data_IF_511347137345
#
_entry.id   IF_511347137345
#
_cell.length_a   1.000
_cell.length_b   1.000
_cell.length_c   1.000
_cell.angle_alpha   90.00
_cell.angle_beta   90.00
_cell.angle_gamma   90.00
#
_symmetry.space_group_name_H-M   'P 1'
#
loop_
_entity.id
_entity.type
_entity.pdbx_description
1 polymer ?
#
# COMPACT_ATOMS: atom_id res chain seq x y z
N UNK A 1 -8.78 -30.13 28.46
CA UNK A 1 -9.37 -29.37 27.49
C UNK A 1 -8.88 -27.64 27.86
N UNK A 2 -8.52 -27.00 26.78
CA UNK A 2 -7.51 -26.06 27.28
C UNK A 2 -8.66 -24.53 26.29
N UNK A 3 -8.28 -23.55 27.37
CA UNK A 3 -9.36 -22.03 26.67
C UNK A 3 -8.22 -22.04 25.70
N UNK A 4 -8.31 -21.48 24.26
CA UNK A 4 -8.15 -20.99 23.69
C UNK A 4 -8.55 -19.73 22.99
N UNK A 5 -7.81 -18.62 22.95
CA UNK A 5 -8.13 -17.30 22.22
C UNK A 5 -8.21 -17.54 20.83
N UNK A 6 -9.29 -17.41 19.84
CA UNK A 6 -9.19 -17.56 18.46
C UNK A 6 -8.20 -16.59 17.99
N UNK A 7 -8.64 -15.15 18.20
CA UNK A 7 -7.48 -14.10 17.91
C UNK A 7 -6.82 -13.46 19.16
N UNK A 8 -5.51 -13.77 19.12
CA UNK A 8 -4.58 -13.31 19.88
C UNK A 8 -5.32 -12.16 20.97
N UNK A 9 -4.97 -11.96 22.25
CA UNK A 9 -5.73 -11.19 23.72
C UNK A 9 -4.64 -9.47 22.82
N UNK A 10 -3.77 -9.69 22.75
CA UNK A 10 -2.64 -8.37 22.96
C UNK A 10 -3.11 -7.43 21.84
N UNK A 11 -3.65 -7.95 20.60
CA UNK A 11 -4.12 -7.30 19.57
C UNK A 11 -5.82 -6.31 19.89
N UNK A 12 -6.00 -6.69 20.85
CA UNK A 12 -7.29 -5.95 21.33
C UNK A 12 -6.92 -4.75 22.91
N UNK A 13 -7.15 -3.49 22.22
CA UNK A 13 -6.96 -2.27 22.92
C UNK A 13 -7.62 -2.49 24.66
N UNK A 14 -8.42 -3.68 24.59
CA UNK A 14 -9.43 -3.73 26.17
C UNK A 14 -8.83 -5.00 26.52
N UNK A 15 -7.90 -5.61 26.06
CA UNK A 15 -7.44 -7.27 26.60
C UNK A 15 -8.32 -8.12 25.49
N UNK A 16 -9.46 -8.00 24.88
CA UNK A 16 -9.73 -9.14 24.16
C UNK A 16 -11.04 -10.81 25.16
N UNK A 17 -11.22 -10.20 26.37
CA UNK A 17 -11.67 -11.28 26.80
C UNK A 17 -13.32 -11.52 26.76
N UNK A 18 -13.70 -11.60 25.19
CA UNK A 18 -14.68 -12.16 24.77
C UNK A 18 -15.12 -13.64 24.51
N UNK A 19 -16.50 -13.92 25.55
CA UNK A 19 -17.10 -15.36 25.14
C UNK A 19 -16.63 -15.70 23.49
N UNK A 20 -16.73 -15.15 22.23
CA UNK A 20 -17.15 -15.34 21.27
C UNK A 20 -15.74 -15.16 20.49
N UNK A 21 -14.83 -15.04 21.46
CA UNK A 21 -13.37 -15.00 21.16
C UNK A 21 -12.83 -16.34 21.88
N UNK A 22 -13.15 -16.89 22.26
CA UNK A 22 -13.00 -18.07 23.00
C UNK A 22 -13.42 -19.34 22.25
N UNK A 23 -12.92 -20.41 22.27
CA UNK A 23 -12.99 -21.84 22.56
C UNK A 23 -12.56 -22.98 23.15
N UNK A 24 -13.01 -24.32 23.62
CA UNK A 24 -12.48 -25.03 24.50
C UNK A 24 -11.77 -26.63 23.46
N UNK A 25 -10.42 -26.27 23.27
CA UNK A 25 -9.93 -27.63 22.42
C UNK A 25 -9.22 -28.20 23.16
N UNK A 26 -9.19 -29.79 22.57
CA UNK A 26 -7.89 -30.61 23.07
C UNK A 26 -6.55 -30.25 22.79
N UNK A 27 -5.98 -30.78 23.39
CA UNK A 27 -4.70 -30.08 23.37
C UNK A 27 -3.53 -30.17 21.81
N UNK A 28 -4.27 -31.54 20.92
CA UNK A 28 -3.79 -31.58 19.54
C UNK A 28 -4.81 -30.29 18.59
N UNK A 29 -5.48 -30.11 18.96
CA UNK A 29 -6.32 -28.79 17.86
C UNK A 29 -5.75 -27.47 18.54
N UNK A 30 -5.35 -27.45 19.88
CA UNK A 30 -4.98 -26.16 20.71
C UNK A 30 -3.42 -26.03 19.71
N UNK A 31 -2.71 -26.83 19.95
CA UNK A 31 -1.54 -26.16 18.72
C UNK A 31 -1.65 -26.05 18.10
N UNK A 32 -2.11 -27.07 17.01
CA UNK A 32 -2.70 -27.09 15.66
C UNK A 32 -3.21 -25.18 15.66
N UNK A 33 -3.65 -24.72 16.26
CA UNK A 33 -4.50 -23.43 16.92
C UNK A 33 -3.32 -22.67 16.77
N UNK A 34 -2.76 -22.56 17.77
CA UNK A 34 -1.41 -21.79 17.67
C UNK A 34 -0.43 -21.66 17.17
N UNK A 35 -0.62 -22.74 16.01
CA UNK A 35 0.73 -23.02 15.09
C UNK A 35 0.50 -22.29 13.65
N UNK A 36 -1.58 -22.06 13.66
CA UNK A 36 -2.25 -21.31 12.60
C UNK A 36 -2.53 -22.47 11.26
N UNK A 37 -2.27 -23.85 11.69
CA UNK A 37 -2.57 -24.49 10.28
C UNK A 37 -4.20 -24.96 11.11
N UNK A 38 -4.93 -25.14 11.99
CA UNK A 38 -5.96 -24.67 12.16
C UNK A 38 -6.96 -23.52 12.27
N UNK A 39 -7.51 -23.20 11.18
CA UNK A 39 -8.00 -21.33 10.97
C UNK A 39 -8.91 -21.32 11.98
N UNK A 40 -8.95 -19.82 12.75
CA UNK A 40 -9.92 -19.18 13.45
C UNK A 40 -11.31 -19.65 12.57
N UNK A 41 -11.81 -19.30 11.20
CA UNK A 41 -12.76 -19.83 11.33
C UNK A 41 -13.21 -21.43 11.06
N UNK A 42 -12.43 -21.80 11.06
CA UNK A 42 -12.72 -23.75 11.19
C UNK A 42 -13.29 -24.00 12.80
N UNK A 43 -12.23 -23.08 13.52
CA UNK A 43 -12.38 -23.57 14.90
C UNK A 43 -13.78 -22.57 15.33
N UNK A 44 -14.18 -21.24 14.81
CA UNK A 44 -15.87 -21.02 15.12
C UNK A 44 -16.68 -21.50 14.57
N UNK A 45 -16.33 -22.18 13.46
CA UNK A 45 -17.38 -22.91 13.10
C UNK A 45 -17.70 -24.29 13.96
N UNK A 46 -16.95 -25.12 13.92
CA UNK A 46 -16.95 -26.35 15.30
C UNK A 46 -17.37 -25.95 16.60
N UNK A 47 -16.73 -24.55 16.84
CA UNK A 47 -17.67 -24.13 18.40
C UNK A 47 -18.92 -23.62 18.55
N UNK A 48 -19.68 -23.64 17.03
CA UNK A 48 -21.27 -22.75 17.03
C UNK A 48 -21.20 -21.36 17.46
N UNK A 49 -19.90 -20.84 17.00
CA UNK A 49 -19.77 -18.78 17.13
C UNK A 49 -20.16 -18.76 15.88
N UNK A 50 -21.25 -17.89 16.16
CA UNK A 50 -21.32 -17.23 14.91
C UNK A 50 -21.27 -15.63 15.28
N UNK A 51 -21.23 -15.26 15.71
CA UNK A 51 -20.71 -13.67 16.21
C UNK A 51 -18.99 -13.42 16.01
N UNK A 52 -18.60 -12.93 15.10
CA UNK A 52 -16.84 -12.35 14.68
C UNK A 52 -16.75 -11.59 15.54
N UNK A 53 -15.69 -11.38 16.69
CA UNK A 53 -15.23 -10.52 17.20
C UNK A 53 -13.79 -10.17 16.48
N UNK A 54 -13.06 -9.13 16.50
CA UNK A 54 -12.18 -8.62 15.81
C UNK A 54 -11.62 -7.47 16.52
N UNK A 55 -10.34 -7.32 16.64
CA UNK A 55 -9.67 -5.81 17.24
C UNK A 55 -10.53 -5.12 15.93
N UNK A 56 -10.72 -3.40 16.90
CA UNK A 56 -11.18 -2.52 16.67
C UNK A 56 -10.70 -1.97 15.43
N UNK A 57 -9.31 -2.05 15.47
CA UNK A 57 -8.37 -1.40 13.76
C UNK A 57 -8.68 -2.84 12.96
N UNK A 58 -8.46 -3.48 12.84
CA UNK A 58 -9.00 -4.65 12.00
C UNK A 58 -10.44 -4.29 10.82
N UNK A 59 -10.23 -4.76 9.67
CA UNK A 59 -11.30 -4.77 8.65
C UNK A 59 -12.17 -6.07 8.77
N UNK A 60 -13.24 -6.11 8.80
CA UNK A 60 -14.08 -7.12 8.19
C UNK A 60 -14.46 -7.88 7.30
N UNK A 61 -13.65 -7.26 6.43
CA UNK A 61 -13.76 -7.69 4.98
C UNK A 61 -12.18 -8.79 4.94
N UNK A 62 -11.28 -8.96 5.83
CA UNK A 62 -10.39 -9.53 5.53
C UNK A 62 -10.89 -10.88 6.36
N UNK A 63 -9.67 -11.84 6.12
CA UNK A 63 -9.76 -12.95 7.27
C UNK A 63 -8.87 -13.03 7.39
N UNK A 64 -8.13 -12.99 9.20
CA UNK A 64 -7.27 -13.05 9.94
C UNK A 64 -7.05 -14.72 10.41
N UNK A 65 -5.38 -14.59 10.98
CA UNK A 65 -5.04 -16.00 11.66
C UNK A 65 -5.26 -15.47 13.04
N UNK A 66 -4.90 -16.32 13.91
CA UNK A 66 -4.61 -16.37 15.61
C UNK A 66 -3.81 -14.91 15.70
N UNK A 67 -2.46 -14.62 14.94
CA UNK A 67 -1.71 -13.94 15.39
C UNK A 67 -1.87 -11.92 14.38
N UNK A 68 -3.46 -12.24 13.91
CA UNK A 68 -3.34 -11.13 13.12
C UNK A 68 -2.77 -10.90 11.54
N UNK A 69 -2.12 -12.08 11.06
CA UNK A 69 -1.64 -11.77 10.12
C UNK A 69 -2.85 -12.33 8.69
N UNK A 70 -3.11 -11.73 7.87
CA UNK A 70 -4.05 -11.53 6.93
C UNK A 70 -3.93 -12.76 6.68
N UNK A 71 -4.91 -13.69 5.74
CA UNK A 71 -5.08 -14.67 5.17
C UNK A 71 -5.50 -14.08 3.55
N UNK A 72 -4.68 -14.60 2.81
CA UNK A 72 -5.51 -14.24 1.42
C UNK A 72 -5.75 -15.64 0.67
N UNK A 73 -6.73 -15.37 -0.32
CA UNK A 73 -7.82 -16.43 -1.49
C UNK A 73 -6.71 -17.86 -1.88
N UNK A 74 -5.64 -16.96 -2.27
CA UNK A 74 -4.64 -18.05 -2.71
C UNK A 74 -3.67 -19.11 -1.84
N UNK A 75 -4.07 -18.83 -0.30
CA UNK A 75 -3.68 -19.32 0.71
C UNK A 75 -2.30 -18.66 1.27
N UNK A 76 -1.52 -17.45 0.50
CA UNK A 76 -0.70 -17.26 0.85
C UNK A 76 -1.15 -16.10 2.50
N UNK A 77 0.22 -15.56 2.66
CA UNK A 77 -0.19 -14.22 3.96
C UNK A 77 0.30 -13.71 4.03
N UNK A 78 0.24 -11.87 4.89
CA UNK A 78 0.33 -10.99 5.02
C UNK A 78 0.98 -10.73 6.04
N UNK A 79 2.06 -10.59 6.58
CA UNK A 79 2.47 -10.26 7.81
C UNK A 79 1.79 -9.36 8.72
N UNK A 80 1.20 -9.69 10.05
CA UNK A 80 0.15 -8.56 11.03
C UNK A 80 1.15 -8.30 12.00
N UNK A 81 0.79 -7.93 13.25
CA UNK A 81 1.36 -6.82 13.82
C UNK A 81 2.12 -7.58 14.95
N UNK A 82 1.66 -8.57 15.32
CA UNK A 82 2.41 -9.76 16.48
C UNK A 82 3.52 -10.57 15.06
N UNK A 83 3.59 -10.46 14.14
CA UNK A 83 4.50 -11.61 13.36
C UNK A 83 6.00 -11.24 13.62
N UNK A 84 6.60 -10.21 14.10
CA UNK A 84 7.75 -10.06 14.40
C UNK A 84 8.45 -10.39 15.67
N UNK A 85 7.19 -10.46 16.51
CA UNK A 85 6.95 -11.24 18.09
C UNK A 85 7.99 -12.81 18.39
N UNK A 86 8.94 -12.64 18.66
CA UNK A 86 9.69 -14.37 18.80
C UNK A 86 9.31 -14.93 19.57
N UNK A 87 8.13 -14.91 19.86
CA UNK A 87 7.38 -16.14 20.61
C UNK A 87 6.69 -16.70 19.46
N UNK A 88 5.99 -15.75 18.81
CA UNK A 88 4.82 -15.96 17.52
C UNK A 88 5.90 -16.75 16.26
N UNK A 89 7.35 -16.11 16.20
CA UNK A 89 7.85 -16.85 14.80
C UNK A 89 8.21 -18.14 15.10
N UNK A 90 9.13 -18.53 16.56
CA UNK A 90 8.84 -19.58 17.07
C UNK A 90 7.49 -21.05 16.68
N UNK A 91 6.39 -20.42 17.06
CA UNK A 91 5.49 -20.64 16.66
C UNK A 91 5.28 -21.31 15.50
N UNK A 92 5.24 -20.19 14.63
CA UNK A 92 4.89 -20.17 13.26
C UNK A 92 6.18 -21.24 12.28
N UNK A 93 7.29 -21.19 12.85
CA UNK A 93 7.67 -21.97 12.11
C UNK A 93 7.93 -23.40 12.68
N UNK A 94 7.30 -23.82 14.12
CA UNK A 94 6.50 -25.14 14.19
C UNK A 94 5.56 -25.85 12.96
N UNK A 95 4.41 -24.88 13.17
CA UNK A 95 3.95 -25.09 12.27
C UNK A 95 3.83 -25.09 10.62
N UNK A 96 5.32 -25.26 10.51
CA UNK A 96 6.02 -25.42 8.75
C UNK A 96 4.89 -24.17 7.82
N UNK A 97 4.60 -23.07 8.53
CA UNK A 97 3.67 -21.79 7.47
C UNK A 97 4.46 -20.64 7.56
N UNK A 98 5.97 -20.41 7.67
CA UNK A 98 6.83 -19.21 7.14
C UNK A 98 6.53 -18.97 5.74
N UNK A 99 6.40 -20.06 4.97
CA UNK A 99 7.08 -20.02 3.94
C UNK A 99 5.75 -19.86 3.08
N UNK A 100 4.57 -19.75 3.82
CA UNK A 100 2.75 -18.96 3.65
C UNK A 100 3.20 -17.26 3.00
N UNK A 101 4.27 -16.48 3.71
CA UNK A 101 4.06 -15.55 3.80
C UNK A 101 4.64 -14.38 2.51
N UNK A 102 4.24 -13.54 2.04
CA UNK A 102 4.32 -12.94 0.83
C UNK A 102 5.52 -12.19 1.26
N UNK A 103 6.52 -12.54 0.34
CA UNK A 103 8.27 -11.66 0.69
C UNK A 103 8.07 -10.10 -0.25
N UNK A 104 7.43 -10.41 -1.60
CA UNK A 104 6.50 -8.71 -2.05
C UNK A 104 5.42 -8.86 -2.06
N UNK A 105 5.03 -7.37 -1.58
CA UNK A 105 3.66 -7.50 -1.40
C UNK A 105 3.36 -6.23 -2.48
N UNK A 106 2.23 -5.95 -2.87
CA UNK A 106 1.61 -5.27 -3.48
C UNK A 106 1.33 -4.02 -2.98
N UNK A 107 1.06 -2.95 -3.77
CA UNK A 107 1.04 -1.92 -3.38
C UNK A 107 -0.66 -1.55 -2.96
N UNK A 108 -1.01 -1.31 -2.28
CA UNK A 108 -2.56 -1.57 -1.71
C UNK A 108 -3.05 -0.42 -2.75
N UNK A 109 -4.87 -0.67 -2.67
CA UNK A 109 -5.88 -0.26 -3.65
C UNK A 109 -5.86 1.56 -2.77
N UNK A 110 -5.87 2.39 -3.30
CA UNK A 110 -6.63 3.96 -2.96
C UNK A 110 -7.69 3.76 -3.37
N UNK A 111 -8.39 4.21 -2.33
CA UNK A 111 -9.59 4.35 -1.98
C UNK A 111 -9.88 6.05 -2.90
N UNK A 112 -10.86 6.48 -3.56
CA UNK A 112 -11.72 7.75 -3.66
C UNK A 112 -12.10 8.56 -2.58
N UNK A 113 -12.03 9.57 -2.42
CA UNK A 113 -12.52 10.85 -1.78
C UNK A 113 -14.20 10.73 -1.80
N UNK A 114 -15.18 10.92 -0.89
CA UNK A 114 -16.37 10.58 -1.65
C UNK A 114 -16.94 12.15 -2.25
N UNK A 115 -16.53 13.08 -2.97
CA UNK A 115 -16.17 13.75 -3.60
C UNK A 115 -15.01 13.90 -4.95
N UNK A 116 -14.79 12.46 -5.32
CA UNK A 116 -14.36 12.11 -6.38
C UNK A 116 -15.18 11.62 -7.14
N UNK A 117 -14.72 11.40 -8.86
CA UNK A 117 -15.42 11.01 -9.39
C UNK A 117 -14.77 9.27 -9.87
N UNK A 118 -16.05 8.47 -9.80
CA UNK A 118 -16.11 7.00 -9.86
C UNK A 118 -16.16 6.43 -10.84
N UNK A 119 -15.33 5.35 -11.81
CA UNK A 119 -15.97 4.39 -12.38
C UNK A 119 -16.37 3.54 -11.66
N UNK A 120 -16.83 1.92 -12.64
CA UNK A 120 -17.28 1.55 -12.10
C UNK A 120 -17.18 0.26 -11.23
N UNK A 121 -15.91 0.02 -11.22
CA UNK A 121 -15.24 -1.15 -10.20
C UNK A 121 -14.19 -0.06 -9.30
N UNK A 122 -14.17 1.53 -9.38
CA UNK A 122 -13.46 1.63 -8.13
C UNK A 122 -14.25 1.91 -6.76
N UNK A 123 -13.36 2.06 -5.43
CA UNK A 123 -13.83 2.38 -3.94
C UNK A 123 -13.63 3.65 -3.53
N UNK A 124 -14.89 4.09 -3.27
CA UNK A 124 -14.92 4.98 -2.38
C UNK A 124 -14.47 5.39 -0.92
N UNK A 125 -14.18 6.11 -0.11
CA UNK A 125 -14.30 6.49 1.17
C UNK A 125 -15.63 6.82 1.45
N UNK A 126 -15.95 6.50 2.58
CA UNK A 126 -17.61 6.82 3.17
C UNK A 126 -17.73 8.56 3.63
N UNK A 127 -17.05 8.56 4.29
CA UNK A 127 -16.45 9.80 4.69
C UNK A 127 -14.69 10.24 4.88
N UNK A 128 -14.34 11.57 4.95
CA UNK A 128 -12.87 12.14 5.60
C UNK A 128 -12.78 11.94 7.03
N UNK A 129 -13.66 11.09 7.86
CA UNK A 129 -13.31 11.89 9.06
C UNK A 129 -12.33 11.21 9.77
N UNK A 130 -11.76 9.92 8.87
CA UNK A 130 -10.12 9.78 8.91
C UNK A 130 -8.93 10.63 9.04
N UNK A 131 -9.16 11.98 7.78
CA UNK A 131 -8.17 12.99 8.05
C UNK A 131 -8.24 14.14 9.26
N UNK A 132 -9.54 14.09 9.54
CA UNK A 132 -9.73 14.98 10.68
C UNK A 132 -9.09 15.48 11.92
N UNK A 133 -8.25 16.59 11.86
CA UNK A 133 -7.29 17.15 13.26
C UNK A 133 -5.76 16.52 12.76
N UNK A 134 -5.74 15.61 11.54
CA UNK A 134 -4.35 14.88 11.14
C UNK A 134 -3.58 16.17 10.53
N UNK A 135 -1.97 15.90 10.71
CA UNK A 135 -1.34 16.54 9.15
C UNK A 135 -1.54 15.88 8.08
N UNK A 136 -1.62 16.11 7.01
CA UNK A 136 -1.81 15.43 5.91
C UNK A 136 -0.65 16.19 4.89
N UNK A 137 -0.04 15.21 4.35
CA UNK A 137 0.34 15.49 3.09
C UNK A 137 -0.22 15.38 1.62
N UNK A 138 -0.72 16.23 0.82
CA UNK A 138 -1.35 16.15 -0.05
C UNK A 138 -0.23 16.70 -1.77
N UNK A 139 -0.33 15.39 -2.07
CA UNK A 139 0.50 15.57 -4.14
C UNK A 139 -0.39 15.36 -4.55
N UNK A 140 0.11 15.97 -5.96
CA UNK A 140 -0.21 15.86 -7.00
C UNK A 140 -0.52 14.17 -7.57
N UNK A 141 -1.53 13.73 -8.01
CA UNK A 141 -1.27 12.73 -8.87
C UNK A 141 -0.91 12.29 -10.26
N UNK A 142 0.36 11.71 -9.96
CA UNK A 142 1.18 11.93 -11.13
C UNK A 142 0.41 10.51 -12.06
N UNK A 143 0.39 10.02 -13.55
CA UNK A 143 0.02 9.87 -13.93
C UNK A 143 1.19 8.86 -15.18
N UNK A 144 1.15 7.65 -14.50
CA UNK A 144 2.37 6.86 -14.91
C UNK A 144 1.84 5.38 -14.35
N UNK A 145 3.05 4.51 -14.13
CA UNK A 145 2.98 3.54 -13.99
C UNK A 145 3.58 3.22 -12.63
N UNK A 146 2.69 3.08 -11.41
CA UNK A 146 2.63 2.27 -9.91
C UNK A 146 3.95 1.33 -10.25
N UNK A 147 5.17 1.76 -8.91
CA UNK A 147 6.20 1.04 -9.20
C UNK A 147 6.95 0.51 -7.48
N UNK A 148 7.31 -0.30 -7.61
CA UNK A 148 8.03 -1.21 -5.97
C UNK A 148 8.84 -1.37 -6.54
N UNK A 149 10.16 -0.80 -5.58
CA UNK A 149 11.43 -1.79 -5.63
C UNK A 149 11.83 -2.17 -4.32
N UNK A 150 12.53 -3.26 -4.15
CA UNK A 150 13.22 -4.01 -3.11
C UNK A 150 14.78 -3.92 -3.50
N UNK A 151 15.60 -4.39 -2.22
CA UNK A 151 16.95 -4.90 -2.79
C UNK A 151 17.08 -5.96 -4.09
N UNK A 152 16.58 -7.00 -3.90
CA UNK A 152 16.29 -7.86 -4.93
C UNK A 152 15.24 -8.03 -6.12
N UNK A 153 14.09 -7.32 -6.24
CA UNK A 153 13.04 -7.46 -6.51
C UNK A 153 12.54 -6.08 -7.10
N UNK A 154 11.40 -5.84 -8.66
CA UNK A 154 11.28 -4.85 -8.78
C UNK A 154 9.66 -5.18 -9.65
N UNK A 155 8.45 -4.79 -9.26
CA UNK A 155 7.32 -4.96 -9.68
C UNK A 155 6.61 -3.99 -10.10
N UNK A 156 5.59 -3.70 -11.18
CA UNK A 156 4.78 -2.97 -11.47
C UNK A 156 3.18 -3.02 -10.32
N UNK A 157 1.92 -2.38 -10.42
CA UNK A 157 1.37 -3.03 -9.32
C UNK A 157 1.05 -4.02 -9.24
N UNK A 158 0.89 -4.89 -10.23
CA UNK A 158 1.14 -6.46 -9.88
C UNK A 158 2.08 -7.29 -9.82
N UNK A 159 2.40 -8.15 -9.39
CA UNK A 159 3.39 -8.98 -8.63
C UNK A 159 4.12 -9.31 -10.18
N UNK A 160 3.04 -9.60 -10.56
CA UNK A 160 3.62 -10.48 -11.85
C UNK A 160 3.38 -9.89 -13.38
N UNK A 161 4.14 -8.57 -13.17
CA UNK A 161 4.24 -7.64 -14.31
C UNK A 161 5.27 -8.40 -15.29
N UNK A 162 4.88 -8.33 -16.16
CA UNK A 162 5.79 -9.32 -17.55
C UNK A 162 6.84 -7.77 -18.19
N UNK A 163 8.21 -8.50 -18.35
CA UNK A 163 9.03 -7.35 -19.02
C UNK A 163 8.44 -6.50 -20.13
N UNK A 164 8.50 -5.29 -19.85
CA UNK A 164 8.15 -4.04 -20.85
C UNK A 164 9.05 -2.68 -21.27
N UNK A 165 9.25 -2.34 -22.40
CA UNK A 165 10.22 -1.19 -23.00
C UNK A 165 10.24 -0.46 -22.16
N UNK A 166 8.41 -0.22 -21.56
CA UNK A 166 8.84 1.24 -21.07
C UNK A 166 9.48 1.11 -19.25
N UNK A 167 9.17 0.33 -19.14
CA UNK A 167 10.34 -0.13 -17.57
C UNK A 167 11.61 -0.27 -17.81
N UNK A 168 12.32 -0.41 -18.68
CA UNK A 168 13.81 -0.06 -19.30
C UNK A 168 14.22 0.64 -17.85
N UNK A 169 14.07 1.78 -18.46
CA UNK A 169 14.30 2.96 -17.47
C UNK A 169 14.75 2.84 -16.12
N UNK A 170 13.52 2.76 -15.40
CA UNK A 170 13.02 2.43 -14.13
C UNK A 170 13.75 1.04 -13.40
N UNK A 171 14.04 -0.06 -14.48
CA UNK A 171 15.04 -0.63 -13.52
C UNK A 171 16.43 -0.27 -13.92
N UNK A 172 16.72 0.37 -14.80
CA UNK A 172 18.51 1.19 -14.73
C UNK A 172 18.80 1.78 -13.53
N UNK A 173 17.91 2.74 -13.60
CA UNK A 173 17.98 3.48 -11.86
C UNK A 173 17.83 2.29 -10.59
N UNK A 174 16.40 1.23 -10.74
CA UNK A 174 16.64 0.48 -9.55
C UNK A 174 17.81 -0.46 -9.39
N UNK A 175 18.53 -0.50 -10.42
CA UNK A 175 20.23 -1.58 -10.63
C UNK A 175 21.27 -1.07 -9.86
N UNK A 176 20.87 0.69 -9.77
CA UNK A 176 21.60 1.55 -9.09
C UNK A 176 21.23 1.62 -7.65
N UNK A 177 20.21 1.90 -7.25
CA UNK A 177 20.06 2.03 -5.95
C UNK A 177 19.82 0.89 -4.51
N UNK A 178 19.44 -0.71 -5.68
CA UNK A 178 18.66 -1.30 -4.86
C UNK A 178 19.58 -2.22 -4.01
N UNK A 179 21.27 -1.95 -3.66
CA UNK A 179 21.86 -1.93 -2.51
C UNK A 179 21.79 -0.97 -1.59
N UNK A 180 21.36 0.12 -1.52
CA UNK A 180 20.84 0.95 -0.52
C UNK A 180 19.69 0.49 0.41
N UNK A 181 19.29 -0.53 0.14
CA UNK A 181 17.75 -0.99 0.75
C UNK A 181 18.09 -2.28 1.33
N UNK A 182 17.56 -2.33 2.62
CA UNK A 182 17.88 -3.55 3.76
C UNK A 182 16.54 -4.26 2.87
N UNK A 183 16.62 -5.36 3.23
CA UNK A 183 15.50 -6.49 2.88
C UNK A 183 14.40 -6.09 3.56
N UNK A 184 13.95 -5.89 4.87
CA UNK A 184 12.61 -5.35 4.67
C UNK A 184 12.11 -4.26 4.27
N UNK A 185 13.22 -3.21 3.61
CA UNK A 185 12.50 -2.04 2.72
C UNK A 185 11.74 -2.09 1.43
N UNK A 186 11.07 -1.32 1.07
CA UNK A 186 10.33 -1.29 -0.06
C UNK A 186 10.16 0.31 -0.29
N UNK A 187 10.37 0.89 -1.55
CA UNK A 187 10.65 2.18 -1.97
C UNK A 187 9.09 2.27 -3.45
N UNK A 188 8.05 2.93 -3.09
CA UNK A 188 7.28 3.04 -3.98
C UNK A 188 6.81 4.40 -4.41
N UNK A 189 7.13 4.44 -6.03
CA UNK A 189 6.94 5.68 -6.64
C UNK A 189 6.04 5.32 -8.11
N UNK A 190 5.86 6.16 -8.88
CA UNK A 190 5.24 6.56 -10.00
C UNK A 190 6.24 6.55 -11.09
N UNK A 191 6.36 5.18 -11.91
CA UNK A 191 7.38 5.20 -12.98
C UNK A 191 6.34 6.20 -14.26
N UNK A 192 7.26 7.67 -14.69
CA UNK A 192 6.49 8.18 -15.73
C UNK A 192 7.55 8.27 -17.16
N UNK A 193 8.28 7.55 -17.39
CA UNK A 193 8.78 7.28 -18.14
C UNK A 193 8.20 7.31 -19.58
N UNK A 194 7.24 6.44 -19.55
CA UNK A 194 6.12 6.74 -21.00
C UNK A 194 4.93 7.54 -20.89
N UNK A 195 4.38 8.27 -21.54
CA UNK A 195 2.91 8.77 -21.40
C UNK A 195 1.89 7.97 -21.73
N UNK A 196 1.55 8.33 -20.39
CA UNK A 196 -0.29 7.29 -20.20
C UNK A 196 -1.53 8.48 -20.89
N UNK A 197 -1.74 9.45 -20.10
CA UNK A 197 -3.03 9.95 -20.70
C UNK A 197 -2.59 11.57 -20.27
N UNK A 198 -1.66 12.10 -19.61
CA UNK A 198 -1.14 13.07 -19.81
C UNK A 198 0.47 12.78 -20.27
N UNK A 199 0.36 13.91 -20.90
CA UNK A 199 2.09 14.54 -21.42
C UNK A 199 2.76 15.31 -20.11
N UNK A 200 3.78 14.88 -19.41
CA UNK A 200 4.66 16.14 -18.39
C UNK A 200 5.88 16.61 -19.72
N UNK A 201 6.10 17.74 -19.08
CA UNK A 201 7.58 18.54 -20.42
C UNK A 201 8.43 18.41 -19.50
N UNK A 202 8.62 18.83 -18.53
CA UNK A 202 9.23 19.19 -17.22
C UNK A 202 9.36 18.43 -15.62
N UNK A 203 9.82 17.06 -15.99
CA UNK A 203 9.75 16.50 -14.81
C UNK A 203 11.03 16.39 -14.36
N UNK A 204 11.16 16.36 -13.44
CA UNK A 204 12.54 16.25 -12.46
C UNK A 204 13.22 15.11 -12.69
N UNK A 205 11.96 13.97 -12.41
CA UNK A 205 13.00 12.41 -12.81
C UNK A 205 11.91 11.66 -13.96
N UNK A 206 12.00 10.18 -14.26
CA UNK A 206 10.77 9.17 -14.28
C UNK A 206 10.55 8.83 -13.47
N UNK A 207 10.99 8.91 -12.78
CA UNK A 207 10.60 8.16 -11.23
C UNK A 207 10.45 9.36 -9.98
N UNK A 208 9.31 9.12 -9.42
CA UNK A 208 8.67 9.93 -8.03
C UNK A 208 8.44 9.04 -7.28
N UNK A 209 9.04 9.00 -6.29
CA UNK A 209 9.39 8.72 -4.82
C UNK A 209 7.41 9.26 -4.26
N UNK A 210 6.92 8.33 -3.48
CA UNK A 210 5.64 8.91 -2.73
C UNK A 210 5.54 8.17 -0.93
N UNK A 211 6.14 7.01 -1.33
CA UNK A 211 6.46 6.02 0.16
C UNK A 211 7.49 5.21 0.05
N UNK A 212 7.95 5.10 1.39
CA UNK A 212 8.98 4.38 1.81
C UNK A 212 8.19 3.55 2.69
N UNK A 213 8.98 2.39 3.27
CA UNK A 213 8.33 0.83 3.42
C UNK A 213 9.52 0.33 4.28
N UNK A 214 9.04 0.14 6.02
CA UNK A 214 9.93 -1.01 6.49
C UNK A 214 8.85 -2.13 6.71
N UNK A 215 9.37 -3.20 6.34
CA UNK A 215 8.23 -4.25 6.95
C UNK A 215 6.67 -3.91 6.29
N UNK A 216 6.10 -3.97 7.35
CA UNK A 216 4.53 -3.35 6.54
C UNK A 216 4.46 -2.22 7.21
N UNK A 217 5.00 -0.93 7.56
CA UNK A 217 4.82 -0.05 8.25
C UNK A 217 5.44 0.71 7.05
N UNK A 218 4.42 1.86 6.75
CA UNK A 218 4.48 2.95 5.98
C UNK A 218 5.24 3.92 6.48
N UNK A 219 6.73 4.94 6.45
CA UNK A 219 7.40 5.63 7.16
C UNK A 219 6.38 6.87 7.09
N UNK A 220 6.98 7.81 8.29
CA UNK A 220 5.66 9.28 8.11
C UNK A 220 6.59 10.16 6.79
N UNK A 221 5.64 11.06 6.09
CA UNK A 221 6.23 12.20 5.20
C UNK A 221 7.58 12.15 5.15
N UNK A 222 8.04 12.78 6.65
CA UNK A 222 9.09 13.46 6.31
C UNK A 222 10.04 12.66 6.41
N UNK A 223 10.20 11.18 7.16
CA UNK A 223 11.34 9.85 7.09
C UNK A 223 11.16 9.73 5.26
N UNK A 224 9.94 9.68 5.12
CA UNK A 224 10.25 9.04 3.18
C UNK A 224 10.84 10.36 2.31
N UNK A 225 10.88 11.84 2.78
CA UNK A 225 11.32 13.06 2.27
C UNK A 225 13.37 12.63 2.79
N UNK A 226 13.34 12.11 3.71
CA UNK A 226 14.94 12.15 4.08
C UNK A 226 15.33 10.83 3.69
N UNK A 227 14.74 9.57 3.46
CA UNK A 227 15.41 8.40 2.72
C UNK A 227 15.22 8.99 0.87
N UNK A 228 14.74 9.55 0.53
CA UNK A 228 14.55 9.99 -0.89
C UNK A 228 15.55 10.53 -0.66
N UNK A 229 16.01 11.73 -0.26
CA UNK A 229 17.52 12.86 -0.47
C UNK A 229 18.80 11.68 -0.26
N UNK A 230 18.57 10.99 0.49
CA UNK A 230 19.54 9.84 1.08
C UNK A 230 19.63 9.28 -0.43
N UNK A 231 18.99 8.51 -0.68
CA UNK A 231 19.30 7.54 -2.47
C UNK A 231 19.35 8.25 -3.39
N UNK A 232 18.99 9.79 -3.73
CA UNK A 232 19.04 10.49 -4.22
C UNK A 232 17.73 10.48 -5.73
N UNK A 233 16.61 10.12 -5.09
CA UNK A 233 15.58 10.33 -5.74
C UNK A 233 14.63 11.66 -5.46
N UNK A 234 13.88 11.97 -6.32
CA UNK A 234 12.84 12.95 -6.76
C UNK A 234 11.55 12.65 -5.90
N UNK A 235 11.09 12.97 -5.09
CA UNK A 235 9.64 12.65 -4.42
C UNK A 235 8.57 13.55 -5.59
N UNK A 236 7.36 12.84 -5.15
CA UNK A 236 6.01 13.43 -5.66
C UNK A 236 5.72 14.55 -5.23
N UNK A 237 5.36 15.62 -6.62
CA UNK A 237 5.18 17.51 -6.31
C UNK A 237 3.76 17.15 -4.73
N UNK A 238 4.63 17.91 -3.55
CA UNK A 238 3.42 18.03 -2.59
C UNK A 238 2.74 19.67 -2.91
N UNK A 239 1.52 19.45 -3.34
CA UNK A 239 0.75 20.80 -3.29
C UNK A 239 0.10 22.15 -1.89
N UNK A 240 -0.01 20.66 -0.75
CA UNK A 240 -0.73 21.07 0.67
C UNK A 240 0.44 20.07 1.55
N UNK A 241 0.63 20.83 2.65
CA UNK A 241 1.24 20.23 4.16
C UNK A 241 0.53 21.11 5.27
N UNK A 242 -0.19 20.47 5.84
CA UNK A 242 -0.48 20.79 7.39
C UNK A 242 -2.42 19.84 7.90
N UNK A 243 -2.59 20.72 8.68
CA UNK A 243 -3.52 19.96 9.27
C UNK A 243 -5.02 19.69 8.21
N UNK A 244 -5.89 18.86 7.84
CA UNK A 244 -6.48 18.32 6.92
C UNK A 244 -7.48 20.10 7.15
N UNK A 245 -7.91 20.37 5.96
CA UNK A 245 -8.34 21.25 5.48
C UNK A 245 -8.97 20.95 4.09
N UNK A 246 -10.52 20.52 3.68
CA UNK A 246 -11.03 20.26 2.57
C UNK A 246 -10.78 21.38 1.06
N UNK A 247 -11.33 22.67 1.83
CA UNK A 247 -10.99 23.91 1.10
C UNK A 247 -9.70 24.12 0.85
N UNK A 248 -8.77 24.15 1.44
CA UNK A 248 -7.76 24.88 1.38
C UNK A 248 -7.05 23.65 0.30
N UNK A 249 -7.17 22.48 0.78
CA UNK A 249 -6.99 21.27 -0.59
C UNK A 249 -7.32 21.34 -1.92
N UNK A 250 -8.64 21.82 -2.11
CA UNK A 250 -9.01 22.04 -3.26
C UNK A 250 -8.82 23.16 -3.80
N UNK A 251 -8.15 24.61 -2.76
CA UNK A 251 -7.72 26.00 -3.59
C UNK A 251 -6.73 25.25 -4.29
N UNK A 252 -5.39 24.50 -3.01
CA UNK A 252 -4.05 24.44 -3.62
C UNK A 252 -4.10 23.62 -4.57
N UNK A 253 -5.38 22.82 -5.41
CA UNK A 253 -5.08 22.06 -6.62
C UNK A 253 -5.76 22.62 -7.58
N UNK A 254 -6.14 23.69 -7.64
CA UNK A 254 -6.97 24.99 -8.45
C UNK A 254 -6.34 25.21 -9.62
N UNK A 255 -5.03 25.19 -8.88
CA UNK A 255 -4.05 25.47 -9.94
C UNK A 255 -3.13 24.81 -10.96
N UNK A 256 -3.45 23.66 -10.58
CA UNK A 256 -2.79 22.18 -11.25
C UNK A 256 -4.03 21.45 -11.82
N UNK A 257 -5.21 22.13 -11.42
CA UNK A 257 -6.30 20.71 -11.98
C UNK A 257 -5.94 21.01 -13.66
N UNK A 258 -5.80 21.21 -14.95
CA UNK A 258 -6.00 21.37 -15.94
C UNK A 258 -4.67 20.68 -16.68
N UNK A 259 -3.88 20.09 -16.07
CA UNK A 259 -2.46 19.49 -15.87
C UNK A 259 -2.44 18.23 -15.75
N UNK A 260 -3.07 17.79 -14.64
CA UNK A 260 -3.18 17.13 -14.07
C UNK A 260 -3.84 15.87 -13.62
N UNK A 261 -3.78 14.73 -13.32
CA UNK A 261 -4.93 13.70 -13.18
C UNK A 261 -6.50 14.16 -11.86
N UNK A 262 -5.28 14.32 -10.61
CA UNK A 262 -5.72 14.99 -9.76
C UNK A 262 -4.97 14.73 -8.29
N UNK A 263 -5.34 14.33 -7.23
CA UNK A 263 -4.27 14.45 -6.28
C UNK A 263 -4.67 12.91 -5.15
N UNK A 264 -3.48 13.23 -4.33
CA UNK A 264 -3.50 12.30 -3.03
C UNK A 264 -3.42 12.32 -2.33
N UNK A 265 -4.18 12.51 -1.13
CA UNK A 265 -4.47 12.98 0.02
C UNK A 265 -3.59 12.07 0.85
N UNK A 266 -2.60 11.84 2.11
CA UNK A 266 -2.29 10.88 2.91
C UNK A 266 -2.14 11.37 4.24
N UNK A 267 -1.91 10.62 5.72
CA UNK A 267 -1.64 11.37 6.99
C UNK A 267 -0.04 11.26 6.67
N UNK A 268 0.32 12.39 7.33
CA UNK A 268 1.62 12.85 7.41
C UNK A 268 2.66 11.66 8.00
N UNK A 269 1.61 11.32 9.53
CA UNK A 269 2.82 10.25 10.06
C UNK A 269 2.93 8.56 9.35
N UNK A 270 3.30 8.19 10.10
CA UNK A 270 3.66 6.18 9.71
C UNK A 270 2.17 5.46 10.52
N UNK A 271 2.31 4.50 9.60
CA UNK A 271 0.66 3.70 9.56
C UNK A 271 1.15 2.37 9.20
N UNK A 272 0.69 1.56 9.73
CA UNK A 272 0.35 0.09 9.04
C UNK A 272 -0.15 -0.35 7.76
N UNK A 273 0.02 -1.41 6.82
CA UNK A 273 -0.22 -1.83 5.76
C UNK A 273 -1.76 -1.71 6.00
N UNK A 274 -2.03 -2.68 7.04
CA UNK A 274 -3.69 -2.76 7.46
C UNK A 274 -4.55 -1.61 7.10
N UNK A 275 -3.88 -0.56 8.01
CA UNK A 275 -4.22 0.98 8.28
C UNK A 275 -4.19 1.71 6.54
N UNK A 276 -3.97 1.38 5.48
CA UNK A 276 -3.90 1.88 4.01
C UNK A 276 -4.68 2.78 3.97
N UNK A 277 -6.25 1.94 4.07
CA UNK A 277 -7.48 2.72 3.65
C UNK A 277 -7.93 4.04 4.74
N UNK A 278 -7.32 3.51 5.64
CA UNK A 278 -7.45 5.21 6.28
C UNK A 278 -6.41 6.09 6.53
N UNK A 279 -5.35 5.92 5.86
CA UNK A 279 -4.29 6.84 5.88
C UNK A 279 -3.70 7.33 4.70
N UNK A 280 -4.72 6.72 3.59
CA UNK A 280 -4.36 7.54 1.82
C UNK A 280 -5.84 7.12 1.27
N UNK A 281 -5.67 8.17 0.92
CA UNK A 281 -7.04 8.74 -0.20
C UNK A 281 -6.62 9.40 -1.63
N UNK A 282 -7.62 9.59 -2.86
CA UNK A 282 -7.19 10.21 -4.02
C UNK A 282 -8.52 10.86 -4.41
N UNK A 283 -7.93 11.67 -4.95
CA UNK A 283 -9.25 12.44 -6.19
C UNK A 283 -8.50 12.47 -7.46
N UNK A 284 -9.63 12.16 -8.16
CA UNK A 284 -9.69 11.95 -9.48
C UNK A 284 -10.63 13.21 -10.06
N UNK A 285 -10.05 14.08 -11.14
CA UNK A 285 -10.98 15.10 -12.11
C UNK A 285 -12.01 14.44 -12.78
N UNK A 286 -13.56 15.17 -12.80
CA UNK A 286 -14.46 14.31 -14.07
C UNK A 286 -13.13 14.40 -15.44
N UNK A 287 -12.61 15.59 -15.79
CA UNK A 287 -12.71 15.66 -17.26
C UNK A 287 -11.35 14.79 -17.54
N UNK A 288 -10.25 14.14 -16.63
CA UNK A 288 -9.44 13.13 -16.60
C UNK A 288 -10.39 11.61 -16.92
N UNK A 289 -11.79 11.57 -16.39
CA UNK A 289 -12.14 10.63 -16.85
C UNK A 289 -12.77 10.12 -18.07
N UNK A 290 -13.49 11.12 -18.75
CA UNK A 290 -13.83 11.56 -19.89
C UNK A 290 -12.67 10.93 -21.23
N UNK A 291 -11.22 11.32 -20.72
CA UNK A 291 -10.06 10.95 -21.60
C UNK A 291 -9.77 9.83 -21.63
N UNK A 292 -9.62 8.62 -20.52
CA UNK A 292 -9.90 7.75 -20.36
C UNK A 292 -10.92 7.03 -21.25
N UNK A 293 -12.17 6.90 -21.08
CA UNK A 293 -12.96 6.71 -21.50
C UNK A 293 -13.09 6.68 -23.50
N UNK A 294 -12.50 7.64 -23.90
CA UNK A 294 -12.79 8.19 -25.32
C UNK A 294 -11.11 7.26 -25.78
N UNK A 295 -10.21 6.97 -24.75
CA UNK A 295 -9.01 6.24 -25.55
C UNK A 295 -8.85 4.82 -25.71
N UNK A 296 -9.29 4.37 -26.75
CA UNK A 296 -9.47 3.11 -27.82
C UNK A 296 -8.02 2.62 -27.02
N UNK A 297 -7.94 1.02 -26.37
CA UNK A 297 -7.18 0.75 -26.30
C UNK A 297 -5.81 0.81 -25.24
N UNK A 298 -5.53 -0.48 -24.62
CA UNK A 298 -4.84 -0.44 -23.49
C UNK A 298 -3.37 0.82 -23.64
N UNK A 299 -2.64 1.08 -22.99
CA UNK A 299 -1.65 2.13 -22.97
C UNK A 299 -0.32 1.77 -23.84
N UNK A 300 -0.05 0.20 -23.35
CA UNK A 300 0.77 -0.57 -23.45
C UNK A 300 0.89 -0.78 -24.82
N UNK A 301 0.03 -1.07 -25.36
CA UNK A 301 0.22 -1.57 -27.16
C UNK A 301 -0.23 -0.45 -28.09
N UNK A 302 0.44 0.77 -27.77
CA UNK A 302 0.61 2.36 -28.14
C UNK A 302 2.03 2.65 -28.34
N UNK A 303 2.41 2.96 -29.57
CA UNK A 303 3.53 3.10 -30.06
C UNK A 303 4.23 4.27 -28.62
N UNK A 304 5.22 3.69 -27.76
CA UNK A 304 6.18 4.49 -26.63
C UNK A 304 6.11 5.82 -26.80
N UNK A 305 5.58 6.49 -26.02
CA UNK A 305 5.79 8.35 -26.12
C UNK A 305 6.66 8.81 -25.10
N UNK A 306 7.17 9.41 -25.18
CA UNK A 306 8.62 9.60 -23.73
C UNK A 306 8.04 11.16 -23.23
N UNK A 307 8.01 10.85 -21.78
CA UNK A 307 7.83 12.47 -21.07
C UNK A 307 8.93 13.55 -20.87
N UNK A 308 8.64 14.30 -21.40
CA UNK A 308 10.17 15.36 -21.35
C UNK A 308 10.56 15.48 -19.48
N UNK A 309 11.90 15.69 -19.63
CA UNK A 309 13.07 16.10 -18.48
C UNK A 309 13.23 17.52 -18.39
N UNK A 310 13.11 18.01 -17.23
CA UNK A 310 13.84 19.38 -16.97
C UNK A 310 15.01 20.08 -17.52
N UNK A 311 15.06 20.84 -18.64
CA UNK A 311 16.54 21.40 -18.99
C UNK A 311 17.35 20.96 -18.30
N UNK A 312 18.27 20.48 -18.20
CA UNK A 312 19.66 20.38 -17.49
C UNK A 312 19.67 19.22 -16.62
N UNK A 313 18.91 18.56 -16.26
CA UNK A 313 18.27 17.13 -15.89
C UNK A 313 18.76 15.94 -16.82
N UNK A 314 18.92 15.93 -17.73
CA UNK A 314 18.77 14.94 -19.30
C UNK A 314 19.96 14.46 -18.70
N UNK A 315 21.31 14.55 -18.63
CA UNK A 315 22.49 13.66 -18.24
C UNK A 315 22.30 12.97 -17.37
N UNK A 316 21.53 12.91 -15.94
CA UNK A 316 21.51 12.39 -15.01
C UNK A 316 20.47 11.17 -15.47
N UNK A 317 19.55 11.34 -16.35
CA UNK A 317 18.46 10.67 -16.97
C UNK A 317 18.71 9.70 -17.64
N UNK A 318 19.69 9.97 -18.61
CA UNK A 318 20.48 9.09 -19.77
C UNK A 318 21.20 8.23 -19.40
N UNK A 319 22.10 8.14 -18.76
CA UNK A 319 23.22 7.85 -18.03
C UNK A 319 22.68 6.00 -16.85
N UNK A 320 21.31 5.69 -17.29
CA UNK A 320 20.76 4.88 -16.56
C UNK A 320 20.90 3.78 -17.61
#
# INVERSE_FOLDING_TARGET
KDAHHIIERRLFSDGGYYLDNGASLCEKHHIEAEETTLSCEEIRLKAGIENIIIPEHFYSDYNYDKWGNILLTNGQRIKGELFYDESVQKILKQGNVLDLFQKYIKYPRTYHLHWSNLLKDDRMLKDDNNFIGKRVIVSLKMDGENTTMYNDYIHARSLDSASHETRKWVKGLWSRISYMLDDNMRICGENLYAVHSVKYKNLKSYFMMFSMWVDNKCLSWDETKEYAQIIGLETVPVIYDGIYNKEKIIEAFASFEKSNEGYVVRIADEFNYIDFRRAVAKFVRPEFRQILNNSHGHWISKKIEVNDILEGKEKQNEEV
#
